data_IF_520195820498
#
_entry.id   IF_520195820498
#
_cell.length_a   1.000
_cell.length_b   1.000
_cell.length_c   1.000
_cell.angle_alpha   90.00
_cell.angle_beta   90.00
_cell.angle_gamma   90.00
#
_symmetry.space_group_name_H-M   'P 1'
#
loop_
_entity.id
_entity.type
_entity.pdbx_description
1 polymer ?
#
# COMPACT_ATOMS: atom_id res chain seq x y z
N UNK A 1 -27.65 45.23 25.12
CA UNK A 1 -27.88 44.39 24.28
C UNK A 1 -26.77 44.70 23.12
N UNK A 2 -26.96 45.45 22.02
CA UNK A 2 -26.31 45.08 20.92
C UNK A 2 -24.83 44.35 21.16
N UNK A 3 -23.95 44.56 22.19
CA UNK A 3 -22.43 44.25 22.05
C UNK A 3 -22.38 43.20 22.60
N UNK A 4 -23.57 42.36 23.34
CA UNK A 4 -24.01 40.81 23.52
C UNK A 4 -24.01 39.78 22.12
N UNK A 5 -24.67 39.70 21.49
CA UNK A 5 -25.17 39.48 20.32
C UNK A 5 -23.80 39.49 19.35
N UNK A 6 -23.52 40.96 18.85
CA UNK A 6 -21.83 40.91 18.56
C UNK A 6 -21.04 39.78 18.69
N UNK A 7 -20.85 39.85 19.88
CA UNK A 7 -20.12 38.68 20.75
C UNK A 7 -20.25 36.94 20.21
N UNK A 8 -21.75 37.13 20.46
CA UNK A 8 -22.18 35.57 20.13
C UNK A 8 -22.38 35.40 18.81
N UNK A 9 -22.35 36.21 17.98
CA UNK A 9 -22.23 36.32 16.01
C UNK A 9 -20.64 35.28 15.99
N UNK A 10 -19.76 36.39 16.39
CA UNK A 10 -18.22 36.26 16.12
C UNK A 10 -18.09 34.78 16.93
N UNK A 11 -18.28 34.35 17.91
CA UNK A 11 -18.09 32.83 18.66
C UNK A 11 -18.30 31.89 17.92
N UNK A 12 -19.73 31.81 17.56
CA UNK A 12 -20.36 31.00 16.68
C UNK A 12 -19.38 30.74 14.84
N UNK A 13 -18.80 31.79 14.30
CA UNK A 13 -17.61 32.00 13.22
C UNK A 13 -16.69 30.99 13.57
N UNK A 14 -15.82 31.78 14.75
CA UNK A 14 -14.89 30.93 14.75
C UNK A 14 -15.07 29.05 15.49
N UNK A 15 -15.72 28.80 15.73
CA UNK A 15 -16.59 27.37 15.84
C UNK A 15 -16.34 26.48 14.37
N UNK A 16 -16.85 27.39 13.48
CA UNK A 16 -16.74 27.00 12.27
C UNK A 16 -16.19 26.34 11.02
N UNK A 17 -14.99 27.84 11.25
CA UNK A 17 -13.33 27.49 10.68
C UNK A 17 -12.46 26.42 11.57
N UNK A 18 -12.94 26.06 12.45
CA UNK A 18 -12.13 24.98 13.53
C UNK A 18 -12.42 23.67 12.66
N UNK A 19 -13.86 23.45 12.67
CA UNK A 19 -14.66 22.10 12.08
C UNK A 19 -14.41 22.07 10.51
N UNK A 20 -14.10 23.03 9.93
CA UNK A 20 -13.55 22.48 8.48
C UNK A 20 -12.33 22.10 8.33
N UNK A 21 -11.58 22.49 9.23
CA UNK A 21 -9.41 22.19 9.23
C UNK A 21 -9.60 20.52 9.59
N UNK A 22 -10.38 20.54 10.34
CA UNK A 22 -10.45 19.11 11.13
C UNK A 22 -11.05 18.06 10.15
N UNK A 23 -11.55 18.20 9.31
CA UNK A 23 -12.54 17.13 8.25
C UNK A 23 -11.65 16.95 7.71
N UNK A 24 -10.76 18.20 7.07
CA UNK A 24 -9.38 18.35 5.70
C UNK A 24 -8.56 17.50 6.31
N UNK A 25 -8.11 17.54 7.24
CA UNK A 25 -6.65 17.03 7.75
C UNK A 25 -7.22 15.49 7.77
N UNK A 26 -8.23 14.87 8.50
CA UNK A 26 -8.63 13.47 8.59
C UNK A 26 -8.74 12.82 7.11
N UNK A 27 -9.20 13.55 6.01
CA UNK A 27 -9.42 12.99 4.93
C UNK A 27 -8.12 13.21 4.12
N UNK A 28 -6.93 13.50 4.41
CA UNK A 28 -6.06 13.81 3.86
C UNK A 28 -4.82 13.10 4.58
N UNK A 29 -5.12 12.96 6.07
CA UNK A 29 -4.60 11.77 6.55
C UNK A 29 -4.45 10.21 6.03
N UNK A 30 -6.12 9.62 6.02
CA UNK A 30 -6.85 8.91 5.11
C UNK A 30 -6.53 8.48 4.12
N UNK A 31 -5.84 9.79 3.09
CA UNK A 31 -5.53 9.70 1.65
C UNK A 31 -4.26 9.37 2.04
N UNK A 32 -3.55 9.20 2.87
CA UNK A 32 -2.19 8.64 2.87
C UNK A 32 -1.66 7.85 3.34
N UNK A 33 -2.10 6.91 4.57
CA UNK A 33 -2.37 5.31 4.94
C UNK A 33 -2.40 4.49 3.86
N UNK A 34 -2.79 4.19 2.93
CA UNK A 34 -2.95 3.43 1.79
C UNK A 34 -1.43 3.24 0.75
N UNK A 35 -0.63 4.06 1.41
CA UNK A 35 0.85 3.14 0.90
C UNK A 35 0.93 2.13 1.40
N UNK A 36 0.56 1.31 0.62
CA UNK A 36 1.21 -0.65 1.06
C UNK A 36 2.75 -0.50 0.36
N UNK A 37 3.24 -0.53 1.62
CA UNK A 37 4.68 -0.76 1.06
C UNK A 37 5.08 -2.23 0.67
N UNK A 38 5.08 -2.68 0.16
CA UNK A 38 5.81 -3.87 -0.69
C UNK A 38 7.01 -3.97 -0.65
N UNK A 39 7.67 -4.41 0.92
CA UNK A 39 8.95 -4.59 0.83
C UNK A 39 9.64 -5.35 0.08
N UNK A 40 11.03 -5.56 -0.10
CA UNK A 40 11.36 -6.49 -0.96
C UNK A 40 11.72 -7.57 0.46
N UNK A 41 10.47 -8.50 0.20
CA UNK A 41 10.28 -9.96 1.14
C UNK A 41 11.81 -10.65 0.72
N UNK A 42 12.16 -11.16 0.21
CA UNK A 42 13.70 -11.57 -0.28
C UNK A 42 14.25 -11.43 -1.35
N UNK A 43 15.66 -11.31 -1.28
CA UNK A 43 16.89 -11.12 -1.87
C UNK A 43 17.83 -12.32 -1.88
N UNK A 44 18.26 -12.68 -2.49
CA UNK A 44 19.59 -13.24 -3.07
C UNK A 44 20.24 -13.38 -3.77
N UNK A 45 21.18 -12.73 -3.85
CA UNK A 45 22.45 -12.39 -5.04
C UNK A 45 23.33 -14.12 -4.52
N UNK A 46 23.11 -14.78 -6.10
CA UNK A 46 23.79 -16.01 -6.17
C UNK A 46 24.97 -15.52 -6.97
N UNK A 47 25.71 -14.89 -7.21
CA UNK A 47 27.03 -14.24 -7.41
C UNK A 47 26.84 -14.16 -9.02
N UNK A 48 28.41 -13.71 -9.99
CA UNK A 48 28.72 -12.91 -10.91
C UNK A 48 28.49 -13.75 -12.15
N UNK A 49 28.24 -15.21 -11.88
CA UNK A 49 29.24 -16.47 -12.75
C UNK A 49 27.14 -16.89 -13.47
N UNK A 50 26.58 -16.59 -14.37
CA UNK A 50 25.39 -16.93 -15.06
C UNK A 50 25.24 -18.75 -15.22
N UNK A 51 26.46 -19.68 -15.22
CA UNK A 51 26.67 -21.12 -15.29
C UNK A 51 26.06 -21.76 -14.03
N UNK A 52 26.40 -21.00 -13.32
CA UNK A 52 26.62 -21.58 -11.43
C UNK A 52 25.97 -20.54 -10.66
N UNK A 53 25.54 -19.01 -10.76
CA UNK A 53 25.15 -18.52 -9.71
C UNK A 53 23.40 -17.74 -10.72
N UNK A 54 22.68 -18.30 -11.23
CA UNK A 54 21.32 -18.22 -11.23
C UNK A 54 20.70 -18.81 -11.23
N UNK A 55 20.17 -19.20 -9.72
CA UNK A 55 18.77 -19.97 -9.18
C UNK A 55 18.27 -19.27 -8.20
N UNK A 56 16.80 -19.67 -8.76
CA UNK A 56 16.00 -18.76 -7.48
C UNK A 56 15.99 -20.19 -6.64
N UNK A 57 16.86 -20.01 -5.51
CA UNK A 57 17.09 -21.67 -4.34
C UNK A 57 16.41 -20.96 -3.42
N UNK A 58 15.70 -20.21 -3.38
CA UNK A 58 14.93 -19.75 -1.92
C UNK A 58 13.50 -20.45 -1.78
N UNK A 59 12.87 -20.28 -0.65
CA UNK A 59 11.77 -20.74 -1.25
C UNK A 59 10.74 -20.07 -1.75
N UNK A 60 10.08 -20.41 -2.65
CA UNK A 60 9.09 -19.91 -3.37
C UNK A 60 7.87 -19.17 -3.18
N UNK A 61 7.71 -17.84 -3.56
CA UNK A 61 6.81 -16.88 -2.59
C UNK A 61 5.29 -17.26 -3.35
N UNK A 62 4.53 -17.70 -2.47
CA UNK A 62 3.39 -18.04 -2.33
C UNK A 62 2.56 -16.98 -1.92
N UNK A 63 1.46 -16.63 -2.43
CA UNK A 63 0.69 -15.29 -1.87
C UNK A 63 -0.20 -14.75 -2.72
N UNK A 64 -1.49 -13.77 -2.38
CA UNK A 64 -2.30 -13.32 -3.64
C UNK A 64 -1.80 -12.08 -4.15
N UNK A 65 -1.12 -12.33 -5.43
CA UNK A 65 -0.68 -11.24 -6.16
C UNK A 65 -1.28 -10.59 -6.89
N UNK A 66 -2.90 -11.06 -7.54
CA UNK A 66 -3.88 -10.36 -8.27
C UNK A 66 -4.99 -9.78 -7.30
N UNK A 67 -4.58 -10.31 -6.00
CA UNK A 67 -5.43 -9.67 -4.93
C UNK A 67 -7.27 -10.00 -5.41
N UNK A 68 -6.99 -11.16 -5.22
CA UNK A 68 -8.54 -11.97 -5.78
C UNK A 68 -9.06 -13.05 -4.78
N UNK A 69 -8.37 -13.12 -3.77
CA UNK A 69 -8.48 -13.99 -2.60
C UNK A 69 -7.71 -15.57 -2.69
N UNK A 70 -6.90 -15.78 -3.76
CA UNK A 70 -6.53 -17.02 -3.82
C UNK A 70 -4.82 -16.62 -3.44
N UNK A 71 -4.18 -18.02 -3.43
CA UNK A 71 -2.71 -17.80 -3.45
C UNK A 71 -1.85 -18.23 -4.69
N UNK A 72 -0.83 -17.50 -5.57
CA UNK A 72 -0.75 -17.77 -6.91
C UNK A 72 0.91 -18.14 -6.22
N UNK A 73 1.60 -19.34 -7.10
CA UNK A 73 2.58 -19.57 -7.37
C UNK A 73 3.40 -18.65 -8.60
N UNK A 74 4.86 -18.25 -8.18
CA UNK A 74 5.72 -17.04 -8.60
C UNK A 74 7.07 -17.67 -8.82
N UNK A 75 7.17 -17.99 -9.91
CA UNK A 75 8.02 -18.58 -10.97
C UNK A 75 8.77 -18.12 -11.35
N UNK A 76 10.24 -17.66 -11.28
CA UNK A 76 11.21 -17.18 -12.10
C UNK A 76 12.16 -17.91 -12.85
N UNK A 77 12.39 -17.92 -14.46
CA UNK A 77 12.90 -18.74 -15.03
C UNK A 77 14.18 -17.77 -15.82
N UNK A 78 15.26 -18.19 -16.26
CA UNK A 78 16.38 -18.04 -17.14
C UNK A 78 16.09 -17.18 -18.22
N UNK A 79 14.74 -17.34 -18.41
CA UNK A 79 14.43 -17.11 -19.91
C UNK A 79 13.87 -15.20 -19.46
N UNK A 80 14.31 -14.74 -18.74
CA UNK A 80 13.87 -13.13 -18.17
C UNK A 80 12.28 -13.00 -18.29
N UNK A 81 11.51 -13.87 -17.95
CA UNK A 81 9.88 -13.93 -17.45
C UNK A 81 9.95 -14.33 -16.21
N UNK A 82 9.00 -13.48 -15.39
CA UNK A 82 8.52 -13.73 -13.97
C UNK A 82 7.09 -14.73 -14.60
N UNK A 83 7.05 -15.81 -14.08
CA UNK A 83 5.60 -16.47 -14.51
C UNK A 83 4.52 -16.65 -12.63
N UNK A 84 3.34 -16.09 -13.08
CA UNK A 84 2.28 -16.04 -12.00
C UNK A 84 1.37 -17.53 -12.16
N UNK A 85 1.64 -18.42 -11.96
CA UNK A 85 0.56 -19.58 -11.84
C UNK A 85 -0.55 -19.70 -10.63
N UNK A 86 -1.54 -19.32 -11.35
CA UNK A 86 -3.19 -19.91 -10.45
C UNK A 86 -3.75 -21.16 -10.99
N UNK A 87 -3.37 -22.18 -9.55
CA UNK A 87 -4.56 -23.17 -9.83
C UNK A 87 -5.91 -22.47 -10.14
N UNK A 88 -6.28 -24.05 -11.27
CA UNK A 88 -7.62 -23.94 -11.86
C UNK A 88 -7.95 -25.57 -11.07
N UNK A 89 -9.35 -25.42 -10.22
CA UNK A 89 -10.00 -26.59 -10.22
C UNK A 89 -10.88 -27.56 -10.96
N UNK A 90 -10.42 -26.94 -12.20
CA UNK A 90 -11.39 -27.39 -13.32
C UNK A 90 -10.53 -28.61 -14.14
#
# INVERSE_FOLDING_TARGET
>A
MAFLLIFCIVLSLLSSGVVIKSRISNKIEKLSTDKVYYGLQWEIDHGPFHAFSARYEGPQPIGDCDNDGKNELLVGGRDSVLRVVEWDDK
#
